data_IF_728235411152
#
_entry.id   IF_728235411152
#
_cell.length_a   1.000
_cell.length_b   1.000
_cell.length_c   1.000
_cell.angle_alpha   90.00
_cell.angle_beta   90.00
_cell.angle_gamma   90.00
#
_symmetry.space_group_name_H-M   'P 1'
#
loop_
_entity.id
_entity.type
_entity.pdbx_description
1 polymer ?
#
# COMPACT_ATOMS: atom_id res chain seq x y z
N UNK A 1 3.95 -9.80 -17.07
CA UNK A 1 2.69 -9.86 -16.36
C UNK A 1 3.19 -9.21 -15.16
N UNK A 2 2.93 -8.43 -14.41
CA UNK A 2 3.91 -7.45 -13.25
C UNK A 2 2.84 -6.64 -12.57
N UNK A 3 3.48 -6.43 -11.59
CA UNK A 3 2.58 -5.67 -10.53
C UNK A 3 2.84 -4.29 -10.90
N UNK A 4 2.15 -3.47 -10.89
CA UNK A 4 2.17 -1.63 -10.87
C UNK A 4 2.32 -1.28 -9.19
N UNK A 5 3.34 -1.63 -8.28
CA UNK A 5 3.53 -1.13 -7.12
C UNK A 5 3.90 0.52 -7.21
N UNK A 6 4.37 1.04 -7.70
CA UNK A 6 4.70 2.83 -8.32
C UNK A 6 3.88 3.23 -7.88
N UNK A 7 2.42 2.77 -8.76
CA UNK A 7 0.97 3.52 -8.98
C UNK A 7 0.43 3.02 -7.32
N UNK A 8 0.15 2.53 -6.95
CA UNK A 8 -0.43 2.01 -5.56
C UNK A 8 0.15 3.41 -4.69
N UNK A 9 1.50 3.20 -4.57
CA UNK A 9 2.09 3.95 -3.53
C UNK A 9 1.75 5.45 -3.76
N UNK A 10 1.88 5.78 -4.94
CA UNK A 10 2.00 6.89 -5.70
C UNK A 10 0.65 8.04 -5.58
N UNK A 11 -1.09 6.83 -5.17
CA UNK A 11 -2.09 7.00 -4.70
C UNK A 11 -2.41 6.70 -3.48
N UNK A 12 -1.14 6.52 -2.79
CA UNK A 12 -1.59 5.98 -1.09
C UNK A 12 -2.77 5.02 -0.93
N UNK A 13 -2.66 3.97 -1.75
CA UNK A 13 -3.63 3.23 -1.48
C UNK A 13 -3.06 1.85 -1.59
N UNK A 14 -3.56 1.03 -0.52
CA UNK A 14 -3.09 -0.56 -0.39
C UNK A 14 -3.02 -1.10 -1.82
N UNK A 15 -2.25 -1.86 -1.52
CA UNK A 15 -1.53 -3.15 -2.37
C UNK A 15 -2.59 -3.77 -2.64
N UNK A 16 -3.66 -4.41 -4.06
CA UNK A 16 -4.68 -4.98 -4.49
C UNK A 16 -4.35 -5.40 -5.39
N UNK A 17 -3.61 -6.20 -5.84
CA UNK A 17 -3.05 -6.47 -6.97
C UNK A 17 -3.27 -8.25 -6.78
N UNK A 18 -4.11 -9.24 -7.48
CA UNK A 18 -3.74 -10.83 -7.65
C UNK A 18 -3.10 -11.24 -8.06
N UNK A 19 -1.75 -10.84 -8.42
CA UNK A 19 -0.36 -11.22 -8.85
C UNK A 19 0.49 -11.26 -7.23
N UNK A 20 -0.18 -10.31 -6.34
CA UNK A 20 0.71 -9.82 -5.10
C UNK A 20 0.22 -11.00 -4.20
N UNK A 21 1.91 -11.83 -4.17
CA UNK A 21 1.60 -12.87 -2.96
C UNK A 21 1.89 -12.86 -1.67
N UNK A 22 2.02 -11.41 -1.32
CA UNK A 22 2.51 -10.69 0.04
C UNK A 22 4.05 -11.13 0.33
N UNK A 23 5.11 -10.82 -0.71
CA UNK A 23 6.50 -11.36 -0.39
C UNK A 23 7.20 -10.60 0.50
N UNK A 24 6.61 -9.48 0.85
CA UNK A 24 6.90 -8.22 1.61
C UNK A 24 8.60 -7.65 0.63
N UNK A 25 9.05 -8.11 -0.67
CA UNK A 25 10.22 -7.61 -1.42
C UNK A 25 10.11 -6.42 -1.87
N UNK A 26 8.65 -5.87 -2.35
CA UNK A 26 8.94 -4.40 -2.80
C UNK A 26 8.85 -3.44 -1.39
N UNK A 27 8.33 -3.62 -0.42
CA UNK A 27 8.36 -2.88 1.00
C UNK A 27 10.08 -3.01 1.14
N UNK A 28 10.67 -3.99 1.41
CA UNK A 28 12.07 -3.99 1.54
C UNK A 28 13.25 -3.06 0.90
N UNK A 29 12.64 -3.46 -0.33
CA UNK A 29 13.85 -2.67 -1.88
C UNK A 29 13.12 -1.43 -2.09
N UNK A 30 12.13 -0.28 -1.63
CA UNK A 30 11.95 0.63 -1.32
C UNK A 30 12.96 1.43 -0.89
N UNK A 31 13.50 2.16 -2.08
CA UNK A 31 14.42 3.27 -1.72
C UNK A 31 14.17 4.62 -0.80
N UNK A 32 12.72 5.06 -1.47
CA UNK A 32 11.96 5.99 -0.37
C UNK A 32 11.32 5.78 0.81
N UNK A 33 11.33 4.51 0.89
CA UNK A 33 10.79 3.79 1.91
C UNK A 33 9.13 4.10 2.54
N UNK A 34 8.15 4.36 1.01
CA UNK A 34 6.92 4.67 1.51
C UNK A 34 5.95 4.29 1.39
N UNK A 35 6.59 2.41 1.43
CA UNK A 35 5.28 1.44 1.40
C UNK A 35 5.73 0.89 2.99
N UNK A 36 5.08 0.51 3.60
CA UNK A 36 4.87 -0.05 4.89
C UNK A 36 3.75 -1.27 4.67
N UNK A 37 3.55 -2.25 5.77
CA UNK A 37 2.96 -2.94 6.13
C UNK A 37 1.89 -2.45 7.39
N UNK A 38 0.80 -2.63 6.77
CA UNK A 38 -0.84 -2.10 7.15
C UNK A 38 -1.00 -3.70 8.02
N UNK A 39 -1.17 -3.11 9.44
CA UNK A 39 -2.37 -4.26 10.32
C UNK A 39 -3.84 -4.24 10.47
N UNK A 40 -4.53 -4.89 9.82
CA UNK A 40 -6.03 -5.46 9.98
C UNK A 40 -6.07 -5.67 10.93
N UNK A 41 -7.45 -5.13 11.41
CA UNK A 41 -8.36 -5.51 13.11
C UNK A 41 -8.66 -7.35 12.41
N UNK A 42 -8.87 -7.71 11.02
CA UNK A 42 -9.56 -8.77 10.60
C UNK A 42 -8.50 -9.17 9.58
N UNK A 43 -8.50 -10.59 8.69
CA UNK A 43 -7.99 -10.68 8.41
C UNK A 43 -8.74 -10.49 7.18
N UNK A 44 -8.06 -10.01 5.79
CA UNK A 44 -9.23 -9.76 4.54
C UNK A 44 -8.39 -10.67 3.31
N UNK A 45 -8.60 -11.41 2.90
CA UNK A 45 -7.96 -12.81 1.67
C UNK A 45 -8.05 -11.66 0.38
N UNK A 46 -9.37 -11.39 0.64
CA UNK A 46 -9.64 -10.61 -1.10
C UNK A 46 -9.77 -8.98 -1.35
N UNK A 47 -8.91 -8.31 0.43
CA UNK A 47 -8.19 -6.99 0.05
C UNK A 47 -9.35 -6.02 -0.23
N UNK A 48 -10.79 -6.16 0.47
CA UNK A 48 -11.87 -5.19 0.22
C UNK A 48 -11.79 -4.15 1.71
N UNK A 49 -11.57 -4.73 2.91
CA UNK A 49 -11.60 -4.44 4.34
C UNK A 49 -11.19 -2.11 3.76
N UNK A 50 -10.25 -2.24 2.81
CA UNK A 50 -10.15 -1.22 2.94
C UNK A 50 -10.68 0.38 2.08
N UNK A 51 -12.06 -0.12 1.64
CA UNK A 51 -13.28 0.12 0.74
C UNK A 51 -14.11 0.96 2.08
N UNK A 52 -14.19 -0.30 3.05
CA UNK A 52 -15.33 0.31 4.37
C UNK A 52 -14.38 1.01 5.55
N UNK A 53 -13.21 0.44 5.66
CA UNK A 53 -12.56 1.04 6.86
C UNK A 53 -11.72 2.00 5.85
N UNK A 54 -12.51 3.68 5.84
CA UNK A 54 -11.65 4.40 5.07
C UNK A 54 -10.44 4.58 6.66
N UNK A 55 -9.03 3.43 6.23
CA UNK A 55 -8.09 3.58 6.61
C UNK A 55 -8.19 5.30 6.32
N UNK A 56 -7.93 5.88 7.60
CA UNK A 56 -7.07 7.12 7.90
C UNK A 56 -5.28 7.00 7.19
N UNK A 57 -5.15 6.87 5.80
CA UNK A 57 -4.09 6.81 5.23
C UNK A 57 -3.60 8.41 5.62
N UNK A 58 -2.68 7.88 6.43
CA UNK A 58 -1.96 8.92 7.31
C UNK A 58 -2.01 10.25 6.65
N UNK A 59 -3.06 11.43 7.27
CA UNK A 59 -3.27 12.59 6.98
C UNK A 59 -2.42 13.03 5.38
N UNK A 60 -2.09 12.70 4.00
CA UNK A 60 -1.14 12.86 3.34
C UNK A 60 -1.08 14.72 2.84
N UNK A 61 -1.38 15.21 3.92
CA UNK A 61 -1.39 17.05 4.07
C UNK A 61 0.78 17.06 4.51
N UNK A 62 1.34 16.21 4.66
CA UNK A 62 2.76 16.30 4.77
C UNK A 62 4.15 15.36 4.12
N UNK A 63 3.13 14.68 3.22
CA UNK A 63 4.07 14.26 1.96
C UNK A 63 4.44 15.00 0.94
N UNK A 64 5.15 16.13 0.97
CA UNK A 64 6.04 16.95 0.20
C UNK A 64 6.84 15.78 -0.53
N UNK A 65 6.57 15.01 -1.65
CA UNK A 65 6.91 14.89 -2.89
C UNK A 65 8.06 15.74 -2.98
N UNK A 66 9.64 15.46 -2.37
CA UNK A 66 10.49 16.43 -2.57
C UNK A 66 10.49 16.84 -4.15
N UNK A 67 9.95 17.86 -4.31
CA UNK A 67 10.41 19.05 -5.72
C UNK A 67 9.25 20.34 -5.46
#
# INVERSE_FOLDING_TARGET
MGIDVMNFANKGIPMNDVECVRCSACVVNCPTQVLSFGSLAKADPDNELYKITKLHLLDHSDWRSGL
#
